data_IF_651759229251
#
_entry.id   IF_651759229251
#
_cell.length_a   1.000
_cell.length_b   1.000
_cell.length_c   1.000
_cell.angle_alpha   90.00
_cell.angle_beta   90.00
_cell.angle_gamma   90.00
#
_symmetry.space_group_name_H-M   'P 1'
#
loop_
_entity.id
_entity.type
_entity.pdbx_description
1 polymer ?
#
# COMPACT_ATOMS: atom_id res chain seq x y z
N UNK A 1 42.43 14.59 -23.74
CA UNK A 1 41.53 15.61 -22.85
C UNK A 1 41.72 14.91 -21.88
N UNK A 2 42.41 15.90 -20.22
CA UNK A 2 42.26 15.07 -19.19
C UNK A 2 41.11 15.51 -18.57
N UNK A 3 40.67 14.45 -18.15
CA UNK A 3 39.20 14.40 -17.24
C UNK A 3 39.61 14.54 -15.59
N UNK A 4 39.02 16.30 -15.83
CA UNK A 4 39.05 16.50 -13.94
C UNK A 4 38.29 15.72 -12.93
N UNK A 5 38.72 15.24 -11.76
CA UNK A 5 38.39 14.63 -11.24
C UNK A 5 37.15 14.97 -10.09
N UNK A 6 35.71 14.26 -10.09
CA UNK A 6 34.91 14.93 -9.54
C UNK A 6 35.00 15.44 -7.87
N UNK A 7 34.45 16.25 -7.58
CA UNK A 7 34.49 16.78 -6.16
C UNK A 7 33.71 16.05 -5.12
N UNK A 8 34.35 15.97 -3.79
CA UNK A 8 33.23 14.98 -2.78
C UNK A 8 31.93 15.83 -2.85
N UNK A 9 31.81 16.48 -2.79
CA UNK A 9 30.52 17.24 -3.43
C UNK A 9 29.74 16.54 -4.46
N UNK A 10 29.96 16.73 -5.13
CA UNK A 10 29.65 16.34 -6.52
C UNK A 10 29.71 15.01 -7.02
N UNK A 11 29.97 13.99 -5.66
CA UNK A 11 29.71 12.63 -5.45
C UNK A 11 28.88 12.01 -4.73
N UNK A 12 28.28 13.12 -4.00
CA UNK A 12 27.80 13.04 -2.58
C UNK A 12 26.10 13.25 -3.68
N UNK A 13 26.45 14.35 -4.34
CA UNK A 13 25.24 14.68 -5.19
C UNK A 13 24.72 13.81 -6.54
N UNK A 14 25.51 13.06 -7.01
CA UNK A 14 25.24 12.04 -7.58
C UNK A 14 24.53 10.71 -6.61
N UNK A 15 25.12 10.44 -5.54
CA UNK A 15 24.88 9.35 -4.78
C UNK A 15 23.33 9.85 -4.50
N UNK A 16 23.11 10.49 -3.53
CA UNK A 16 21.70 10.75 -3.49
C UNK A 16 20.68 10.89 -4.25
N UNK A 17 21.10 11.37 -5.82
CA UNK A 17 20.14 10.76 -6.90
C UNK A 17 20.16 9.73 -7.57
N UNK A 18 20.83 8.88 -6.98
CA UNK A 18 20.38 7.14 -7.46
C UNK A 18 19.72 6.83 -6.47
N UNK A 19 20.30 7.30 -4.82
CA UNK A 19 19.52 6.40 -4.08
C UNK A 19 17.81 6.65 -4.05
N UNK A 20 17.32 8.09 -4.29
CA UNK A 20 16.05 8.52 -4.58
C UNK A 20 15.16 7.64 -6.07
N UNK A 21 16.22 6.92 -6.71
CA UNK A 21 15.72 6.54 -7.89
C UNK A 21 15.42 5.07 -7.76
N UNK A 22 16.16 4.57 -7.02
CA UNK A 22 15.78 2.81 -6.32
C UNK A 22 14.80 2.85 -5.16
N UNK A 23 13.95 3.45 -4.74
CA UNK A 23 12.83 3.32 -4.25
C UNK A 23 11.66 2.78 -4.37
N UNK A 24 11.99 1.20 -4.52
CA UNK A 24 10.57 0.85 -5.76
C UNK A 24 9.61 0.73 -4.59
N UNK A 25 9.42 1.09 -3.20
CA UNK A 25 8.28 0.64 -2.36
C UNK A 25 7.86 2.07 -2.07
N UNK A 26 6.06 2.53 -2.47
CA UNK A 26 5.56 3.72 -3.01
C UNK A 26 4.99 3.37 -1.27
N UNK A 27 5.04 4.18 -0.28
CA UNK A 27 4.29 3.83 0.87
C UNK A 27 2.71 4.27 0.49
N UNK A 28 1.74 3.60 1.07
CA UNK A 28 0.28 3.67 0.69
C UNK A 28 -0.06 4.30 2.23
N UNK A 29 -0.48 5.72 2.68
CA UNK A 29 -1.12 6.07 3.63
C UNK A 29 -2.48 5.50 3.46
N UNK A 30 -2.70 4.87 5.01
CA UNK A 30 -4.24 4.21 5.48
C UNK A 30 -4.96 5.13 5.20
N UNK A 31 -6.43 5.09 5.73
CA UNK A 31 -7.55 6.05 5.74
C UNK A 31 -7.33 6.43 6.61
N UNK A 32 -7.13 5.64 8.11
CA UNK A 32 -7.09 6.34 9.51
C UNK A 32 -5.76 7.56 9.15
N UNK A 33 -4.63 7.42 8.14
CA UNK A 33 -3.93 8.97 8.55
C UNK A 33 -4.70 9.85 7.48
N UNK A 34 -5.55 9.69 7.17
CA UNK A 34 -6.19 11.07 5.81
C UNK A 34 -7.50 11.00 6.62
N UNK A 35 -7.76 10.80 7.57
CA UNK A 35 -8.88 11.03 8.27
C UNK A 35 -9.48 12.19 8.85
N UNK A 36 -10.11 12.58 8.37
CA UNK A 36 -10.39 14.79 8.82
C UNK A 36 -10.43 15.14 7.45
N UNK A 37 -9.34 14.82 6.40
CA UNK A 37 -9.11 15.52 5.66
C UNK A 37 -9.76 14.83 4.29
N UNK A 38 -9.85 13.93 4.35
CA UNK A 38 -10.48 13.17 3.16
C UNK A 38 -11.88 12.31 3.18
N UNK A 39 -12.77 12.29 2.90
CA UNK A 39 -13.86 11.67 3.48
C UNK A 39 -13.59 10.13 3.29
N UNK A 40 -14.12 9.41 3.86
CA UNK A 40 -13.59 7.78 4.15
C UNK A 40 -14.41 7.18 2.98
N UNK A 41 -15.19 7.19 2.58
CA UNK A 41 -15.87 6.82 1.48
C UNK A 41 -15.43 6.83 -0.28
N UNK A 42 -14.66 8.03 -0.11
CA UNK A 42 -13.65 8.08 -1.74
C UNK A 42 -12.90 7.48 -1.75
N UNK A 43 -12.80 6.92 -0.12
CA UNK A 43 -11.07 6.62 -0.66
C UNK A 43 -9.67 6.81 -0.76
N UNK A 44 -8.61 6.10 -0.60
CA UNK A 44 -7.07 7.08 -0.54
C UNK A 44 -6.40 6.50 -2.38
N UNK A 45 -6.78 7.24 -2.85
CA UNK A 45 -6.39 7.44 -4.35
C UNK A 45 -5.07 7.18 -4.47
N UNK A 46 -4.62 5.60 -4.94
CA UNK A 46 -3.05 5.12 -5.14
C UNK A 46 -2.56 5.81 -5.95
N UNK A 47 -1.18 6.00 -6.08
CA UNK A 47 -0.32 6.24 -6.94
C UNK A 47 -0.59 5.76 -8.42
N UNK A 48 -0.24 5.92 -9.47
CA UNK A 48 0.39 5.28 -10.39
C UNK A 48 1.44 4.55 -10.44
N UNK A 49 1.69 3.27 -10.29
CA UNK A 49 2.86 2.68 -10.25
C UNK A 49 3.92 2.63 -11.11
N UNK A 50 4.71 3.19 -11.44
CA UNK A 50 5.61 2.50 -12.57
C UNK A 50 5.83 1.07 -12.65
N UNK A 51 6.43 0.59 -13.45
CA UNK A 51 6.63 -0.97 -13.81
C UNK A 51 8.04 -1.25 -12.91
N UNK A 52 8.08 -2.11 -12.18
CA UNK A 52 8.85 -2.08 -10.60
C UNK A 52 8.90 -1.73 -9.33
N UNK A 53 7.69 -0.84 -9.41
CA UNK A 53 7.49 -0.34 -8.07
C UNK A 53 6.20 -1.27 -7.46
N UNK A 54 6.21 -1.31 -6.24
CA UNK A 54 5.21 -1.92 -5.41
C UNK A 54 5.05 -0.98 -4.15
N UNK A 55 3.50 -1.47 -3.70
CA UNK A 55 2.85 -0.43 -2.68
C UNK A 55 3.44 -1.25 -1.57
N UNK A 56 3.79 -0.52 -0.29
CA UNK A 56 4.46 -1.04 1.56
C UNK A 56 3.72 -1.90 1.98
N UNK A 57 2.27 -2.47 1.32
CA UNK A 57 1.53 -3.20 1.99
C UNK A 57 1.44 -4.54 1.69
N UNK A 58 2.51 -5.56 1.69
CA UNK A 58 2.96 -7.00 1.12
C UNK A 58 1.36 -7.60 2.07
N UNK A 59 1.04 -8.95 1.32
CA UNK A 59 0.14 -9.39 2.47
C UNK A 59 0.38 -10.07 3.87
N UNK A 60 -0.20 -9.77 4.49
CA UNK A 60 0.10 -10.49 6.16
C UNK A 60 0.44 -11.69 6.51
N UNK A 61 1.99 -11.79 6.78
CA UNK A 61 2.32 -13.66 6.48
C UNK A 61 1.53 -14.13 7.70
N UNK A 62 0.71 -13.66 8.73
CA UNK A 62 0.29 -14.30 9.78
C UNK A 62 -1.18 -14.58 9.19
N UNK A 63 -2.09 -14.26 8.11
CA UNK A 63 -3.09 -14.54 7.81
C UNK A 63 -2.91 -16.01 6.96
N UNK A 64 -4.28 -16.61 7.13
CA UNK A 64 -4.17 -17.71 6.10
C UNK A 64 -3.76 -17.44 4.96
N UNK A 65 -3.30 -18.88 4.06
CA UNK A 65 -3.67 -18.21 2.58
C UNK A 65 -4.67 -18.50 1.79
N UNK A 66 -5.31 -17.76 0.73
CA UNK A 66 -6.27 -17.93 0.25
C UNK A 66 -6.84 -19.54 -0.66
N UNK A 67 -7.01 -20.32 -0.80
CA UNK A 67 -7.53 -20.82 -2.08
C UNK A 67 -7.35 -20.92 -3.22
N UNK A 68 -6.49 -21.22 -4.24
CA UNK A 68 -6.50 -20.70 -5.29
C UNK A 68 -6.97 -20.45 -6.26
N UNK A 69 -8.64 -21.02 -5.69
CA UNK A 69 -10.26 -19.64 -6.83
C UNK A 69 -10.78 -20.08 -5.26
N UNK A 70 -10.41 -18.57 -5.01
CA UNK A 70 -10.76 -18.06 -3.71
C UNK A 70 -12.39 -17.56 -3.99
N UNK A 71 -13.70 -17.93 -2.81
CA UNK A 71 -14.93 -17.06 -3.22
C UNK A 71 -15.00 -15.98 -2.48
N UNK A 72 -16.13 -15.60 -2.32
CA UNK A 72 -16.35 -14.58 -1.54
C UNK A 72 -16.76 -14.54 0.00
N UNK A 73 -17.54 -15.95 0.38
CA UNK A 73 -17.54 -16.27 1.39
C UNK A 73 -15.40 -16.53 2.14
N UNK A 74 -14.62 -17.43 1.40
CA UNK A 74 -13.03 -17.60 1.72
C UNK A 74 -13.03 -15.85 2.40
N UNK A 75 -13.29 -14.67 1.61
CA UNK A 75 -12.59 -13.82 2.48
C UNK A 75 -13.14 -13.05 3.57
N UNK A 76 -14.27 -13.65 3.59
CA UNK A 76 -15.08 -13.25 4.98
C UNK A 76 -14.19 -13.62 5.96
N UNK A 77 -13.96 -15.73 5.78
CA UNK A 77 -13.75 -16.41 6.59
C UNK A 77 -11.99 -16.12 7.16
N UNK A 78 -11.64 -15.46 6.37
CA UNK A 78 -10.15 -15.85 6.10
C UNK A 78 -9.44 -14.12 6.45
N UNK A 79 -9.52 -13.40 6.21
CA UNK A 79 -9.91 -11.70 6.48
C UNK A 79 -10.17 -10.99 7.28
N UNK A 80 -11.14 -11.49 7.91
CA UNK A 80 -12.18 -10.75 8.75
C UNK A 80 -11.68 -11.78 10.62
N UNK A 81 -11.87 -10.84 11.59
CA UNK A 81 -12.13 -11.16 12.71
C UNK A 81 -13.41 -12.28 12.73
N UNK A 82 -13.62 -13.17 13.76
CA UNK A 82 -14.81 -13.72 13.90
C UNK A 82 -16.07 -12.68 14.72
N UNK A 83 -17.24 -12.52 14.05
CA UNK A 83 -18.01 -11.77 14.64
C UNK A 83 -17.78 -10.40 13.73
N UNK A 84 -16.88 -10.04 13.35
CA UNK A 84 -16.13 -8.61 12.36
C UNK A 84 -17.85 -8.68 10.94
N UNK A 85 -17.92 -9.64 10.93
CA UNK A 85 -19.21 -9.42 9.37
C UNK A 85 -20.50 -9.28 9.92
N UNK A 86 -20.84 -9.43 11.25
CA UNK A 86 -22.21 -8.85 12.13
C UNK A 86 -22.57 -7.25 11.80
N UNK A 87 -22.01 -6.38 11.60
CA UNK A 87 -22.19 -5.22 11.67
C UNK A 87 -22.27 -4.82 10.14
N UNK A 88 -21.60 -5.84 8.76
CA UNK A 88 -22.01 -5.71 8.30
C UNK A 88 -23.49 -5.94 7.16
N UNK A 89 -23.62 -7.57 8.30
CA UNK A 89 -25.23 -7.78 8.06
C UNK A 89 -26.15 -7.02 8.71
N UNK A 90 -26.15 -6.51 9.98
CA UNK A 90 -26.33 -5.56 10.14
C UNK A 90 -27.19 -4.01 9.45
N UNK A 91 -25.72 -3.59 9.04
CA UNK A 91 -25.89 -2.84 8.12
C UNK A 91 -26.46 -2.66 6.70
N UNK A 92 -26.52 -3.83 6.72
CA UNK A 92 -27.24 -4.13 5.07
C UNK A 92 -29.39 -4.69 5.60
N UNK A 93 -29.06 -5.16 6.57
CA UNK A 93 -30.55 -5.13 6.92
C UNK A 93 -31.47 -4.00 7.65
N UNK A 94 -30.56 -2.87 7.96
CA UNK A 94 -30.98 -1.54 8.17
C UNK A 94 -30.75 -0.92 6.62
N UNK A 95 -30.39 -0.91 5.78
CA UNK A 95 -30.04 -0.20 4.88
C UNK A 95 -31.91 -0.24 3.72
N UNK A 96 -32.47 1.02 4.04
CA UNK A 96 -33.82 1.07 2.75
C UNK A 96 -33.55 1.41 1.45
#
# INVERSE_FOLDING_TARGET
MQTQAKTPSEIADELEDEMMKTLDLIPSRSPLYTMGEIDPRVGVTRPQLKPGQHMLQGADPRLPKMPEKPTILDFFRLRFRQGGVQHLLQSANLAR
#
